data_IF_060524481465
#
_entry.id   IF_060524481465
#
_cell.length_a   1.000
_cell.length_b   1.000
_cell.length_c   1.000
_cell.angle_alpha   90.00
_cell.angle_beta   90.00
_cell.angle_gamma   90.00
#
_symmetry.space_group_name_H-M   'P 1'
#
loop_
_entity.id
_entity.type
_entity.pdbx_description
1 polymer ?
#
# COMPACT_ATOMS: atom_id res chain seq x y z
N UNK A 1 -4.21 10.87 12.93
CA UNK A 1 -3.01 12.12 12.35
C UNK A 1 -3.77 12.47 10.83
N UNK A 2 -3.36 13.19 9.97
CA UNK A 2 -4.22 13.60 8.42
C UNK A 2 -2.57 13.17 7.41
N UNK A 3 -2.45 12.87 7.01
CA UNK A 3 -1.56 12.08 5.70
C UNK A 3 -0.95 13.68 5.74
N UNK A 4 0.58 13.85 5.28
CA UNK A 4 0.94 15.10 4.38
C UNK A 4 0.49 15.37 2.79
N UNK A 5 0.99 14.04 2.40
CA UNK A 5 0.90 14.18 0.72
C UNK A 5 -0.52 13.75 0.68
N UNK A 6 -1.10 14.86 -0.33
CA UNK A 6 -2.49 14.50 -0.31
C UNK A 6 -2.81 14.77 -1.55
N UNK A 7 -4.02 14.07 -2.35
CA UNK A 7 -4.61 14.90 -3.59
C UNK A 7 -5.95 15.08 -3.66
N UNK A 8 -6.43 15.98 -3.93
CA UNK A 8 -8.16 16.21 -3.53
C UNK A 8 -8.54 15.95 -2.40
N UNK A 9 -7.93 16.08 -1.55
CA UNK A 9 -8.30 15.70 0.00
C UNK A 9 -7.90 13.83 0.48
N UNK A 10 -7.58 13.19 -0.47
CA UNK A 10 -7.29 11.73 -0.10
C UNK A 10 -5.53 12.00 -0.26
N UNK A 11 -5.45 10.99 1.10
CA UNK A 11 -3.79 10.39 1.02
C UNK A 11 -3.30 10.19 -0.31
N UNK A 12 -2.01 10.25 -1.20
CA UNK A 12 -1.74 9.74 -2.07
C UNK A 12 -1.15 8.53 -1.57
N UNK A 13 -0.53 8.14 -0.97
CA UNK A 13 0.59 6.89 -0.52
C UNK A 13 -0.61 5.55 -0.71
N UNK A 14 -1.95 5.39 0.25
CA UNK A 14 -2.85 4.44 -0.21
C UNK A 14 -3.54 4.21 -1.46
N UNK A 15 -3.16 5.34 -2.12
CA UNK A 15 -4.21 5.29 -3.96
C UNK A 15 -3.09 4.58 -4.43
N UNK A 16 -1.25 4.31 -4.31
CA UNK A 16 -0.40 4.49 -5.40
C UNK A 16 -0.05 2.56 -4.44
N UNK A 17 -0.23 2.22 -3.81
CA UNK A 17 0.15 1.14 -3.08
C UNK A 17 -0.61 0.24 -3.75
N UNK A 18 -1.66 0.14 -4.61
CA UNK A 18 -2.90 -1.06 -5.04
C UNK A 18 -1.88 -1.92 -6.31
N UNK A 19 -0.90 -0.58 -6.72
CA UNK A 19 -0.28 -0.96 -8.23
C UNK A 19 1.34 -1.87 -7.48
N UNK A 20 2.16 -1.31 -6.83
CA UNK A 20 3.05 -2.29 -6.65
C UNK A 20 2.37 -3.94 -5.95
N UNK A 21 1.15 -3.74 -5.25
CA UNK A 21 0.53 -5.14 -4.24
C UNK A 21 -0.08 -6.20 -4.77
N UNK A 22 -0.98 -5.19 -6.46
CA UNK A 22 -1.38 -6.20 -7.62
C UNK A 22 -0.45 -7.19 -8.24
N UNK A 23 0.62 -5.66 -9.21
CA UNK A 23 1.16 -6.67 -10.44
C UNK A 23 2.30 -7.52 -9.42
N UNK A 24 2.73 -7.36 -8.28
CA UNK A 24 4.08 -8.48 -7.91
C UNK A 24 3.05 -9.38 -7.17
N UNK A 25 2.16 -9.41 -6.56
CA UNK A 25 1.42 -10.71 -6.33
C UNK A 25 0.76 -11.46 -7.67
N UNK A 26 0.43 -11.03 -8.67
CA UNK A 26 0.22 -11.60 -10.10
C UNK A 26 1.27 -12.13 -10.68
N UNK A 27 2.38 -11.28 -10.39
CA UNK A 27 3.38 -11.77 -10.87
C UNK A 27 4.24 -13.20 -10.38
N UNK A 28 4.12 -13.16 -8.84
CA UNK A 28 3.97 -14.29 -8.28
C UNK A 28 3.22 -15.61 -8.30
N UNK A 29 2.18 -15.13 -9.23
CA UNK A 29 0.94 -16.26 -9.46
C UNK A 29 1.81 -16.52 -10.75
N UNK A 30 2.00 -16.01 -11.77
CA UNK A 30 2.31 -16.19 -12.85
C UNK A 30 3.63 -17.02 -12.95
N UNK A 31 4.50 -16.91 -12.04
CA UNK A 31 5.82 -17.83 -11.57
C UNK A 31 4.99 -19.43 -11.27
N UNK A 32 4.26 -19.26 -10.54
CA UNK A 32 3.49 -20.70 -10.10
C UNK A 32 2.81 -21.39 -11.40
N UNK A 33 2.37 -20.90 -12.13
CA UNK A 33 1.56 -20.73 -13.60
C UNK A 33 2.67 -21.57 -14.62
N UNK A 34 3.77 -20.88 -14.65
CA UNK A 34 4.84 -20.85 -15.41
C UNK A 34 5.58 -22.67 -15.02
N UNK A 35 5.99 -22.44 -13.31
CA UNK A 35 6.55 -23.96 -13.05
C UNK A 35 5.38 -24.96 -13.33
N UNK A 36 4.00 -25.10 -13.14
CA UNK A 36 2.95 -26.11 -13.42
C UNK A 36 3.08 -26.20 -15.00
N UNK A 37 3.19 -25.93 -16.57
CA UNK A 37 2.79 -25.55 -17.57
C UNK A 37 4.09 -25.23 -17.94
N UNK A 38 5.24 -25.31 -17.72
CA UNK A 38 6.34 -25.19 -18.33
C UNK A 38 6.24 -23.96 -19.54
N UNK A 39 5.42 -23.28 -19.69
CA UNK A 39 5.41 -22.31 -20.71
C UNK A 39 6.05 -20.73 -20.41
N UNK A 40 6.63 -20.57 -21.05
CA UNK A 40 7.78 -19.69 -20.99
C UNK A 40 6.89 -18.20 -21.09
N UNK A 41 5.82 -18.22 -21.95
CA UNK A 41 4.97 -16.98 -22.07
C UNK A 41 4.64 -16.14 -20.30
N UNK A 42 3.98 -16.68 -19.53
CA UNK A 42 3.70 -16.76 -17.99
C UNK A 42 5.05 -16.25 -17.19
N UNK A 43 6.25 -16.71 -17.71
CA UNK A 43 7.42 -16.13 -16.85
C UNK A 43 7.74 -15.03 -17.37
N UNK A 44 7.81 -14.60 -19.15
CA UNK A 44 7.86 -13.57 -19.48
C UNK A 44 6.47 -12.44 -19.10
N UNK A 45 5.55 -12.45 -18.48
CA UNK A 45 4.08 -11.94 -18.09
C UNK A 45 4.93 -11.69 -16.60
N UNK A 46 5.37 -12.52 -16.07
CA UNK A 46 5.73 -12.07 -14.70
C UNK A 46 7.08 -11.16 -14.83
N UNK A 47 8.19 -11.41 -15.33
CA UNK A 47 9.04 -10.34 -15.68
C UNK A 47 8.78 -8.73 -15.96
N UNK A 48 7.91 -8.42 -16.42
CA UNK A 48 7.16 -7.39 -17.32
C UNK A 48 6.45 -6.72 -16.00
N UNK A 49 5.58 -7.37 -15.24
CA UNK A 49 4.90 -7.55 -13.97
C UNK A 49 5.45 -7.22 -12.87
N UNK A 50 7.05 -8.05 -12.62
CA UNK A 50 8.11 -7.56 -11.09
C UNK A 50 8.30 -6.15 -12.07
N UNK A 51 8.91 -5.89 -12.87
CA UNK A 51 9.42 -4.10 -13.56
C UNK A 51 8.32 -2.96 -13.09
N UNK A 52 6.72 -3.78 -13.37
CA UNK A 52 6.48 -2.05 -12.95
C UNK A 52 6.15 -2.46 -11.94
N UNK A 53 5.76 -3.02 -11.08
CA UNK A 53 5.44 -3.21 -9.41
C UNK A 53 6.90 -2.40 -8.61
N UNK A 54 8.03 -2.82 -9.58
CA UNK A 54 9.08 -2.02 -8.42
C UNK A 54 8.70 -0.41 -8.91
N UNK A 55 8.66 -0.45 -9.70
CA UNK A 55 8.44 1.06 -10.39
C UNK A 55 7.36 1.64 -9.87
N UNK A 56 6.31 1.27 -9.74
CA UNK A 56 4.44 1.48 -8.64
C UNK A 56 5.27 1.38 -7.39
N UNK A 57 6.06 0.33 -6.67
CA UNK A 57 6.63 0.64 -5.19
C UNK A 57 7.48 1.93 -5.06
N UNK A 58 8.53 2.24 -6.08
CA UNK A 58 9.24 3.27 -5.57
C UNK A 58 8.93 4.56 -5.00
N UNK A 59 7.68 4.70 -6.44
CA UNK A 59 6.63 6.23 -6.59
C UNK A 59 5.95 6.11 -5.25
N UNK A 60 5.46 5.16 -4.84
CA UNK A 60 4.42 4.97 -3.55
C UNK A 60 5.82 5.27 -2.22
N UNK A 61 6.97 4.60 -2.80
CA UNK A 61 7.53 5.01 -1.00
C UNK A 61 7.61 6.34 -0.78
N UNK A 62 8.14 7.18 -1.94
CA UNK A 62 8.42 8.87 -2.27
C UNK A 62 7.06 9.27 -0.82
N UNK A 63 5.91 8.93 -1.62
CA UNK A 63 4.63 9.45 -0.61
C UNK A 63 4.94 8.68 0.82
N UNK A 64 4.98 7.87 0.48
CA UNK A 64 4.82 6.98 2.20
C UNK A 64 6.24 7.57 3.10
N UNK A 65 7.35 7.71 2.81
CA UNK A 65 8.35 8.33 3.44
C UNK A 65 8.12 10.00 3.74
N UNK A 66 7.14 10.71 2.64
CA UNK A 66 6.45 12.53 3.45
C UNK A 66 5.89 11.91 4.84
N UNK A 67 4.42 11.11 4.28
CA UNK A 67 3.65 10.42 5.81
C UNK A 67 4.34 10.15 6.89
N UNK A 68 5.26 9.32 6.82
CA UNK A 68 6.12 8.71 7.99
C UNK A 68 6.62 9.99 8.52
N UNK A 69 7.14 10.72 7.93
CA UNK A 69 7.87 12.07 8.40
C UNK A 69 7.28 12.84 9.16
N UNK A 70 5.58 13.19 8.92
CA UNK A 70 4.55 13.90 9.71
C UNK A 70 4.34 13.27 10.63
N UNK A 71 4.57 11.93 11.15
CA UNK A 71 3.91 10.66 12.05
C UNK A 71 4.93 11.36 13.46
N UNK A 72 4.10 12.25 14.45
CA UNK A 72 5.36 12.48 16.23
C UNK A 72 5.78 11.92 16.77
N UNK A 73 7.25 12.36 16.30
CA UNK A 73 8.44 11.23 17.36
C UNK A 73 7.82 10.56 18.55
N UNK A 74 8.44 9.20 19.51
CA UNK A 74 7.98 8.81 20.35
C UNK A 74 6.90 8.11 20.33
N UNK A 75 6.35 8.47 19.32
CA UNK A 75 4.61 7.27 19.46
C UNK A 75 4.99 5.91 18.70
N UNK A 76 4.04 5.11 19.06
CA UNK A 76 3.75 3.72 18.50
C UNK A 76 3.38 3.45 17.20
N UNK A 77 2.95 4.92 16.30
CA UNK A 77 2.57 4.82 14.77
C UNK A 77 4.06 5.31 14.23
N UNK A 78 5.10 6.08 14.94
CA UNK A 78 6.13 6.12 14.48
C UNK A 78 6.86 5.34 14.32
N UNK A 79 6.91 4.28 14.97
CA UNK A 79 8.06 3.31 15.29
C UNK A 79 6.98 2.15 14.24
N UNK A 80 5.92 1.70 14.54
CA UNK A 80 4.93 0.44 13.37
C UNK A 80 5.04 1.44 12.41
N UNK A 81 5.28 2.52 11.62
CA UNK A 81 5.65 3.51 10.23
C UNK A 81 7.14 2.77 10.16
N UNK A 82 7.78 2.96 10.96
CA UNK A 82 9.42 2.55 10.27
C UNK A 82 9.68 0.96 9.96
N UNK A 83 8.72 0.22 11.13
CA UNK A 83 9.16 -1.40 10.70
C UNK A 83 8.23 -1.45 9.26
N UNK A 84 6.80 -0.73 9.07
CA UNK A 84 6.20 -0.98 7.60
C UNK A 84 7.24 -0.88 6.37
N UNK A 85 7.93 0.62 6.85
CA UNK A 85 8.64 1.07 5.51
C UNK A 85 9.89 0.43 5.05
N UNK A 86 10.62 -0.10 6.06
CA UNK A 86 11.46 -1.04 5.91
C UNK A 86 11.32 -2.51 5.75
N UNK A 87 10.23 -3.01 6.03
CA UNK A 87 9.80 -4.19 5.76
C UNK A 87 9.45 -3.89 4.07
N UNK A 88 8.99 -3.18 3.67
CA UNK A 88 8.55 -2.68 2.11
C UNK A 88 9.73 -2.18 1.24
N UNK A 89 10.99 -1.96 2.32
CA UNK A 89 12.67 -1.55 1.12
C UNK A 89 13.17 -3.07 1.45
N UNK A 90 12.63 -3.89 2.22
CA UNK A 90 13.37 -5.71 1.92
C UNK A 90 12.51 -6.00 0.56
N UNK A 91 11.19 -5.65 0.44
CA UNK A 91 10.67 -6.60 -0.47
C UNK A 91 10.81 -5.87 -1.58
N UNK A 92 11.25 -4.64 -2.29
CA UNK A 92 11.68 -3.95 -3.36
C UNK A 92 12.88 -4.36 -3.74
N UNK A 93 13.81 -4.56 -2.84
CA UNK A 93 15.14 -5.09 -2.75
C UNK A 93 15.27 -6.69 -3.55
N UNK A 94 14.39 -7.51 -2.68
CA UNK A 94 14.11 -8.88 -3.46
C UNK A 94 14.28 -9.09 -4.98
N UNK A 95 12.73 -8.25 -5.14
CA UNK A 95 11.98 -7.78 -6.56
C UNK A 95 13.29 -7.46 -7.49
N UNK A 96 14.20 -6.42 -6.71
CA UNK A 96 14.93 -5.88 -8.19
C UNK A 96 16.01 -7.11 -8.18
N UNK A 97 16.66 -7.89 -7.30
CA UNK A 97 17.28 -8.74 -7.55
C UNK A 97 16.77 -9.87 -8.43
N UNK A 98 15.77 -10.76 -7.66
CA UNK A 98 14.81 -11.12 -8.91
C UNK A 98 14.53 -10.63 -10.38
N UNK A 99 14.24 -9.45 -10.56
CA UNK A 99 13.97 -9.19 -11.97
C UNK A 99 15.55 -9.15 -12.38
N UNK A 100 16.40 -8.64 -11.36
CA UNK A 100 18.40 -8.57 -12.22
C UNK A 100 18.22 -9.83 -13.08
N UNK A 101 18.23 -11.23 -11.89
CA UNK A 101 18.56 -12.71 -12.35
C UNK A 101 17.70 -13.11 -13.36
N UNK A 102 16.73 -12.20 -13.67
CA UNK A 102 15.64 -12.77 -14.88
C UNK A 102 15.98 -12.43 -16.30
N UNK A 103 16.98 -11.38 -16.28
CA UNK A 103 16.75 -10.21 -17.25
C UNK A 103 18.21 -11.08 -18.49
N UNK A 104 18.80 -12.21 -18.02
CA UNK A 104 19.39 -13.23 -19.03
C UNK A 104 18.17 -14.00 -20.27
N UNK A 105 17.31 -14.37 -19.66
CA UNK A 105 16.24 -15.40 -20.25
C UNK A 105 15.28 -14.96 -19.25
N UNK A 106 14.02 -14.37 -19.69
CA UNK A 106 12.78 -14.12 -18.99
C UNK A 106 11.51 -14.51 -19.11
N UNK A 107 11.65 -15.65 -20.46
CA UNK A 107 10.83 -16.78 -20.43
C UNK A 107 11.06 -17.92 -19.74
N UNK A 108 12.64 -18.13 -19.37
CA UNK A 108 13.15 -18.90 -18.66
C UNK A 108 13.64 -18.47 -17.58
N UNK A 109 13.09 -18.24 -16.38
CA UNK A 109 14.01 -18.09 -15.00
C UNK A 109 14.49 -18.78 -14.52
N UNK A 110 15.56 -18.92 -13.41
CA UNK A 110 15.96 -19.67 -12.81
C UNK A 110 15.39 -19.54 -11.36
N UNK A 111 15.19 -21.34 -10.57
CA UNK A 111 14.25 -21.36 -9.17
C UNK A 111 14.55 -20.14 -8.32
N UNK A 112 15.94 -19.89 -8.24
CA UNK A 112 16.00 -18.91 -7.14
C UNK A 112 15.40 -17.47 -7.82
N UNK A 113 15.25 -16.99 -8.32
CA UNK A 113 15.01 -15.72 -8.44
C UNK A 113 13.46 -16.22 -8.44
N UNK A 114 12.91 -16.68 -8.56
CA UNK A 114 11.13 -17.12 -8.32
C UNK A 114 10.71 -16.95 -6.83
N UNK A 115 11.79 -17.77 -6.13
CA UNK A 115 11.75 -17.93 -4.47
C UNK A 115 12.09 -16.09 -3.95
N UNK A 116 12.64 -15.65 -4.69
CA UNK A 116 12.77 -14.17 -4.22
C UNK A 116 11.96 -13.46 -4.30
N UNK A 117 11.02 -13.77 -5.49
CA UNK A 117 9.60 -12.87 -5.16
C UNK A 117 8.57 -13.90 -4.41
N UNK A 118 8.78 -14.82 -4.00
CA UNK A 118 7.74 -15.27 -3.55
C UNK A 118 8.21 -14.91 -1.87
N UNK A 119 9.34 -15.04 -1.67
CA UNK A 119 9.75 -14.65 0.02
C UNK A 119 8.94 -13.26 -0.10
N UNK A 120 9.34 -12.15 -0.71
CA UNK A 120 9.17 -10.85 -0.83
C UNK A 120 7.47 -10.46 -0.91
N UNK A 121 6.47 -11.40 -1.76
CA UNK A 121 5.10 -11.41 -0.97
C UNK A 121 5.06 -11.62 0.27
N UNK A 122 5.79 -13.03 0.92
CA UNK A 122 5.16 -13.36 2.02
C UNK A 122 5.41 -11.90 3.21
N UNK A 123 6.86 -11.22 2.67
CA UNK A 123 7.07 -10.29 3.35
C UNK A 123 6.16 -9.35 3.00
N UNK A 124 6.26 -8.84 2.23
CA UNK A 124 4.44 -7.47 1.58
C UNK A 124 3.13 -8.11 2.10
N UNK A 125 3.03 -8.90 2.53
CA UNK A 125 1.50 -9.57 3.04
C UNK A 125 1.68 -9.03 4.52
N UNK A 126 2.80 -9.12 5.40
CA UNK A 126 3.26 -8.58 6.74
C UNK A 126 3.50 -7.30 6.92
N UNK A 127 3.98 -6.77 5.67
CA UNK A 127 4.11 -4.85 5.61
C UNK A 127 2.37 -4.35 5.62
N UNK A 128 1.75 -5.72 4.56
CA UNK A 128 0.38 -4.79 4.21
C UNK A 128 -0.52 -4.64 5.55
N UNK A 129 -0.23 -5.81 6.48
CA UNK A 129 -0.67 -5.84 7.58
C UNK A 129 -0.28 -4.54 9.08
N UNK A 130 0.79 -4.49 8.87
CA UNK A 130 1.46 -3.52 9.18
C UNK A 130 0.45 -2.11 8.92
N UNK A 131 0.39 -2.01 7.84
CA UNK A 131 0.18 -0.62 7.13
C UNK A 131 -1.84 -0.88 7.11
N UNK A 132 -2.26 -1.56 7.57
CA UNK A 132 -3.71 -1.75 8.23
C UNK A 132 -3.79 -1.40 9.90
N UNK A 133 -2.68 -1.55 10.54
CA UNK A 133 -2.18 -1.23 11.84
C UNK A 133 -2.06 0.26 12.12
N UNK A 134 -1.66 0.80 10.90
CA UNK A 134 -1.51 2.05 10.65
C UNK A 134 -2.61 2.94 10.90
N UNK A 135 -3.72 2.38 9.96
CA UNK A 135 -4.50 3.18 9.29
C UNK A 135 -5.85 3.17 10.39
N UNK A 136 -6.58 1.63 10.50
CA UNK A 136 -7.61 1.07 11.64
C UNK A 136 -7.15 1.18 13.04
N UNK A 137 -6.27 0.92 13.90
CA UNK A 137 -5.44 0.77 15.21
C UNK A 137 -4.65 2.23 15.39
N UNK A 138 -4.24 2.83 14.73
CA UNK A 138 -3.40 4.12 15.23
C UNK A 138 -4.15 5.44 14.49
N UNK A 139 -5.02 5.60 13.47
CA UNK A 139 -5.80 6.74 12.80
C UNK A 139 -4.99 7.41 12.39
N UNK A 140 -3.85 6.55 11.33
CA UNK A 140 -2.83 7.39 10.61
C UNK A 140 -3.26 7.55 9.55
N UNK A 141 -3.33 8.86 8.70
CA UNK A 141 -3.37 9.18 7.17
C UNK A 141 -5.24 9.72 7.46
N UNK A 142 -5.83 9.25 8.60
CA UNK A 142 -7.59 9.54 8.71
C UNK A 142 -7.58 10.91 9.13
N UNK A 143 -8.80 11.19 8.55
CA UNK A 143 -9.32 13.32 9.03
C UNK A 143 -9.53 12.89 9.97
N UNK A 144 -8.93 14.07 11.04
CA UNK A 144 -9.62 14.34 12.37
C UNK A 144 -11.45 14.49 12.29
N UNK A 145 -12.32 13.27 13.19
CA UNK A 145 -13.49 13.69 12.67
C UNK A 145 -14.44 12.99 11.93
N UNK A 146 -13.94 12.32 10.90
CA UNK A 146 -14.36 11.28 9.91
C UNK A 146 -15.43 10.29 10.73
N UNK A 147 -16.61 10.27 9.91
CA UNK A 147 -17.49 9.51 10.06
C UNK A 147 -18.56 9.53 8.75
N UNK A 148 -19.82 8.44 9.10
CA UNK A 148 -20.85 7.73 8.02
C UNK A 148 -21.20 9.03 7.18
N UNK A 149 -21.17 9.98 7.74
CA UNK A 149 -22.39 11.68 7.41
C UNK A 149 -21.17 12.60 7.25
N UNK A 150 -20.15 12.74 7.34
CA UNK A 150 -19.17 13.56 6.99
C UNK A 150 -19.06 14.37 5.57
N UNK A 151 -18.81 15.34 5.53
CA UNK A 151 -19.08 15.55 4.24
C UNK A 151 -18.00 15.35 3.16
N UNK A 152 -18.40 15.47 1.40
CA UNK A 152 -17.24 14.91 0.70
C UNK A 152 -16.34 15.94 0.92
N UNK A 153 -14.99 15.72 0.44
CA UNK A 153 -13.31 16.02 0.46
C UNK A 153 -13.33 17.29 -0.06
N UNK A 154 -13.98 17.34 -0.93
CA UNK A 154 -14.06 18.47 -2.27
C UNK A 154 -14.67 19.74 -2.17
N UNK A 155 -15.95 19.83 -0.78
CA UNK A 155 -16.65 20.44 -0.21
C UNK A 155 -15.75 21.75 0.64
N UNK A 156 -14.73 21.51 0.96
CA UNK A 156 -13.45 22.85 2.27
C UNK A 156 -14.46 22.44 3.43
N UNK A 157 -15.58 21.70 3.15
CA UNK A 157 -16.49 21.51 5.13
C UNK A 157 -15.10 20.70 5.67
N UNK A 158 -15.03 20.92 7.23
CA UNK A 158 -14.15 19.63 8.17
C UNK A 158 -15.21 18.81 7.95
N UNK A 159 -14.78 17.09 8.46
CA UNK A 159 -15.57 16.23 8.68
C UNK A 159 -16.34 16.25 9.90
N UNK A 160 -15.86 16.79 10.64
CA UNK A 160 -16.45 16.89 12.05
C UNK A 160 -18.23 17.55 11.78
N UNK A 161 -18.24 18.32 10.91
CA UNK A 161 -19.50 19.31 10.78
C UNK A 161 -21.09 18.22 10.50
N UNK A 162 -20.73 16.97 10.48
CA UNK A 162 -22.00 16.49 10.74
C UNK A 162 -22.30 15.72 11.32
N UNK A 163 -22.02 15.72 12.44
CA UNK A 163 -22.60 15.64 13.86
C UNK A 163 -23.34 16.12 14.78
N UNK A 164 -23.35 17.64 14.32
CA UNK A 164 -24.03 18.50 15.16
C UNK A 164 -25.67 18.96 14.35
N UNK A 165 -25.50 18.35 13.13
CA UNK A 165 -27.41 17.93 12.99
C UNK A 165 -28.27 17.34 13.63
N UNK A 166 -27.94 16.13 13.32
CA UNK A 166 -28.86 15.42 14.34
C UNK A 166 -29.35 15.36 15.94
N UNK A 167 -28.73 16.20 16.36
CA UNK A 167 -29.33 16.39 17.82
C UNK A 167 -30.22 17.66 17.91
N UNK A 168 -30.36 18.09 17.03
CA UNK A 168 -31.34 19.72 16.99
C UNK A 168 -33.04 18.96 16.25
N UNK A 169 -32.92 17.72 15.55
CA UNK A 169 -34.28 17.72 15.00
C UNK A 169 -34.79 16.47 15.57
N UNK A 170 -34.49 16.00 16.30
CA UNK A 170 -35.19 15.07 17.59
C UNK A 170 -35.90 15.64 18.87
N UNK A 171 -35.67 17.22 19.01
CA UNK A 171 -35.88 18.09 20.15
C UNK A 171 -37.35 18.30 19.63
N UNK A 172 -37.69 18.98 18.53
CA UNK A 172 -38.82 19.80 17.84
C UNK A 172 -40.20 18.44 17.67
N UNK A 173 -39.91 17.29 17.61
CA UNK A 173 -40.88 16.04 17.50
C UNK A 173 -41.67 15.94 18.75
N UNK A 174 -41.02 16.78 19.63
CA UNK A 174 -42.10 15.97 21.33
C UNK A 174 -42.56 17.26 21.69
N UNK A 175 -43.37 17.73 20.92
CA UNK A 175 -44.34 18.96 21.60
C UNK A 175 -45.51 19.11 20.40
#
# INVERSE_FOLDING_TARGET
MRAKARLLGHPIHPMLIVFPLGLLTVAAIFDIIYISTHNGHWADLSYWMIASGIIGGLIAAVFGLIDWLGIPEGTRAKYIGLIHGLSNVVVVILFIVSWFMRRPNPAAPGLTAMMLGWIGIVIALFAGWLGGELVYRLNVGVDRGANLDAPNSLSGRAAIGGLGRRSTRGVMRAR
#
